data_IF_368490984046
#
_entry.id   IF_368490984046
#
_cell.length_a   1.000
_cell.length_b   1.000
_cell.length_c   1.000
_cell.angle_alpha   90.00
_cell.angle_beta   90.00
_cell.angle_gamma   90.00
#
_symmetry.space_group_name_H-M   'P 1'
#
loop_
_entity.id
_entity.type
_entity.pdbx_description
1 polymer ?
#
# COMPACT_ATOMS: atom_id res chain seq x y z
N UNK A 1 -12.55 -14.77 -16.72
CA UNK A 1 -11.45 -14.03 -16.82
C UNK A 1 -10.63 -13.00 -17.64
N UNK A 2 -11.36 -11.65 -18.07
CA UNK A 2 -10.50 -11.22 -19.42
C UNK A 2 -9.17 -10.78 -19.12
N UNK A 3 -8.18 -10.85 -20.30
CA UNK A 3 -7.00 -10.74 -20.09
C UNK A 3 -6.54 -9.11 -19.30
N UNK A 4 -7.45 -8.37 -19.11
CA UNK A 4 -7.42 -7.37 -18.49
C UNK A 4 -7.45 -7.69 -17.14
N UNK A 5 -8.47 -8.59 -16.29
CA UNK A 5 -8.17 -8.47 -15.10
C UNK A 5 -6.81 -9.45 -14.48
N UNK A 6 -6.17 -10.45 -16.03
CA UNK A 6 -5.29 -11.32 -15.49
C UNK A 6 -4.19 -10.35 -15.14
N UNK A 7 -3.82 -9.31 -15.94
CA UNK A 7 -3.04 -8.46 -16.03
C UNK A 7 -2.98 -7.51 -14.59
N UNK A 8 -3.67 -7.33 -13.89
CA UNK A 8 -4.07 -6.81 -12.30
C UNK A 8 -3.79 -7.49 -11.55
N UNK A 9 -4.44 -8.73 -11.48
CA UNK A 9 -4.18 -9.76 -10.95
C UNK A 9 -2.49 -10.06 -10.80
N UNK A 10 -2.09 -10.19 -11.75
CA UNK A 10 -0.33 -10.70 -11.74
C UNK A 10 0.65 -9.48 -10.98
N UNK A 11 0.07 -8.11 -11.47
CA UNK A 11 0.45 -7.05 -10.80
C UNK A 11 0.48 -7.11 -9.26
N UNK A 12 -0.82 -7.76 -8.64
CA UNK A 12 -0.83 -7.63 -7.40
C UNK A 12 -0.07 -8.49 -6.83
N UNK A 13 0.05 -9.44 -7.04
CA UNK A 13 0.93 -10.96 -7.01
C UNK A 13 2.16 -10.21 -6.51
N UNK A 14 2.90 -9.65 -7.75
CA UNK A 14 4.38 -9.18 -7.81
C UNK A 14 4.25 -8.14 -6.14
N UNK A 15 3.33 -7.02 -6.16
CA UNK A 15 3.21 -6.37 -5.05
C UNK A 15 2.91 -7.21 -3.46
N UNK A 16 2.36 -8.51 -3.75
CA UNK A 16 2.21 -8.64 -2.72
C UNK A 16 3.88 -10.12 -2.23
N UNK A 17 4.55 -10.30 -3.35
CA UNK A 17 5.31 -10.92 -3.31
C UNK A 17 6.40 -10.14 -2.44
N UNK A 18 6.65 -8.66 -2.94
CA UNK A 18 7.44 -7.75 -2.50
C UNK A 18 6.87 -7.36 -1.00
N UNK A 19 6.10 -7.49 -0.69
CA UNK A 19 5.61 -7.05 0.72
C UNK A 19 5.98 -8.28 1.61
N UNK A 20 5.96 -9.84 0.94
CA UNK A 20 6.76 -10.79 2.23
C UNK A 20 8.06 -10.34 2.17
N UNK A 21 8.43 -10.40 0.84
CA UNK A 21 10.36 -10.51 1.07
C UNK A 21 9.88 -9.24 1.97
N UNK A 22 10.42 -7.81 1.86
CA UNK A 22 10.25 -6.96 3.13
C UNK A 22 9.93 -6.96 4.25
N UNK A 23 8.81 -7.86 4.84
CA UNK A 23 8.21 -8.40 5.82
C UNK A 23 9.70 -9.59 6.60
N UNK A 24 9.98 -10.29 5.52
CA UNK A 24 11.07 -10.97 6.16
C UNK A 24 12.65 -10.22 6.55
N UNK A 25 12.99 -9.41 5.74
CA UNK A 25 13.94 -8.73 5.60
C UNK A 25 13.90 -7.91 7.29
N UNK A 26 12.51 -7.30 7.70
CA UNK A 26 12.25 -6.41 8.39
C UNK A 26 12.23 -7.37 9.66
N UNK A 27 12.03 -8.74 9.71
CA UNK A 27 12.18 -9.95 10.96
C UNK A 27 13.68 -10.04 11.29
N UNK A 28 13.98 -10.26 10.44
CA UNK A 28 15.26 -10.49 10.18
C UNK A 28 16.66 -9.18 10.81
N UNK A 29 16.22 -7.99 10.66
CA UNK A 29 16.46 -7.14 11.03
C UNK A 29 16.33 -6.53 12.76
N UNK A 30 15.11 -6.45 13.00
CA UNK A 30 14.68 -6.66 14.13
C UNK A 30 15.27 -7.76 15.03
N UNK A 31 15.19 -9.17 15.12
CA UNK A 31 16.09 -10.22 15.01
C UNK A 31 17.64 -9.70 15.48
N UNK A 32 18.51 -9.33 14.43
CA UNK A 32 19.47 -8.90 14.31
C UNK A 32 19.81 -7.90 15.50
N UNK A 33 18.79 -6.93 15.70
CA UNK A 33 18.72 -5.75 16.34
C UNK A 33 19.04 -6.19 17.76
N UNK A 34 17.69 -6.91 18.07
CA UNK A 34 17.96 -7.52 19.24
C UNK A 34 19.06 -8.34 20.05
N UNK A 35 19.44 -9.25 19.28
CA UNK A 35 20.55 -9.99 18.97
C UNK A 35 21.91 -9.16 19.59
N UNK A 36 21.91 -8.18 18.73
CA UNK A 36 23.24 -7.15 19.19
C UNK A 36 23.33 -6.68 20.31
N UNK A 37 22.06 -6.03 20.40
CA UNK A 37 21.48 -5.41 21.98
C UNK A 37 22.41 -5.96 23.30
N UNK A 38 21.66 -7.36 23.11
CA UNK A 38 21.47 -7.82 24.18
C UNK A 38 22.75 -9.19 24.66
N UNK A 39 23.17 -9.32 23.07
CA UNK A 39 24.39 -10.51 23.62
C UNK A 39 25.97 -9.79 23.12
N UNK A 40 25.83 -8.50 22.29
CA UNK A 40 26.94 -7.80 22.47
C UNK A 40 26.95 -5.87 22.68
N UNK A 41 25.82 -5.79 23.72
CA UNK A 41 26.18 -4.53 23.78
C UNK A 41 26.10 -3.42 22.60
N UNK A 42 25.37 -3.66 21.50
CA UNK A 42 25.64 -2.69 20.68
C UNK A 42 24.54 -2.45 20.26
N UNK A 43 23.93 -1.54 19.95
CA UNK A 43 23.02 -0.40 19.45
C UNK A 43 23.28 0.22 18.36
N UNK A 44 22.84 0.29 17.35
CA UNK A 44 22.86 1.38 16.22
C UNK A 44 21.30 2.29 15.77
N UNK A 45 21.07 2.86 15.81
CA UNK A 45 19.71 3.68 15.75
C UNK A 45 19.40 3.63 14.09
N UNK A 46 20.40 3.62 13.16
CA UNK A 46 20.14 2.74 11.32
C UNK A 46 19.21 1.96 11.61
N UNK A 47 19.62 0.80 12.05
CA UNK A 47 18.75 -0.45 12.16
C UNK A 47 17.29 0.14 12.91
N UNK A 48 17.45 0.52 13.76
CA UNK A 48 16.06 0.65 14.37
C UNK A 48 15.03 1.76 13.56
N UNK A 49 15.83 2.40 12.76
CA UNK A 49 15.25 3.53 11.49
C UNK A 49 14.79 2.57 10.51
N UNK A 50 15.05 1.54 10.06
CA UNK A 50 15.09 0.77 9.12
C UNK A 50 14.54 -0.24 9.77
N UNK A 51 13.77 -0.67 10.45
CA UNK A 51 12.85 -1.81 10.80
C UNK A 51 11.28 -0.60 10.70
N UNK A 52 11.29 0.97 10.79
CA UNK A 52 10.02 1.60 10.47
C UNK A 52 9.72 1.61 8.77
N UNK A 53 11.23 1.66 8.16
CA UNK A 53 11.31 1.80 6.99
C UNK A 53 10.59 0.74 6.61
N UNK A 54 11.22 -0.04 6.52
CA UNK A 54 10.80 -1.49 5.85
C UNK A 54 9.07 -2.27 6.47
N UNK A 55 8.35 -1.40 7.59
CA UNK A 55 6.82 -0.90 8.14
C UNK A 55 6.23 -0.21 6.94
N UNK A 56 7.21 0.77 7.06
CA UNK A 56 6.32 1.95 5.54
C UNK A 56 6.17 1.48 3.98
N UNK A 57 7.21 0.89 3.46
CA UNK A 57 6.93 -0.35 2.52
C UNK A 57 5.68 -1.04 2.72
N UNK A 58 5.59 -2.17 3.45
CA UNK A 58 5.00 -3.13 3.82
C UNK A 58 3.24 -2.79 3.77
N UNK A 59 3.28 -1.46 4.47
CA UNK A 59 2.01 -0.69 5.45
C UNK A 59 1.84 0.30 3.60
N UNK A 60 2.35 0.61 2.97
CA UNK A 60 1.63 1.83 1.92
C UNK A 60 1.74 1.04 0.55
N UNK A 61 2.49 -0.66 0.11
CA UNK A 61 2.41 -0.57 -0.67
C UNK A 61 0.76 -2.27 -0.78
N UNK A 62 1.00 -2.77 0.83
CA UNK A 62 0.11 -3.35 0.91
C UNK A 62 -1.28 -2.93 1.05
N UNK A 63 -1.84 -1.47 1.11
CA UNK A 63 -2.77 -0.80 0.68
C UNK A 63 -3.34 -1.34 -0.63
N UNK A 64 -2.35 -1.11 -1.30
CA UNK A 64 -2.79 -1.61 -2.69
C UNK A 64 -3.37 -3.17 -3.12
N UNK A 65 -2.36 -4.24 -2.36
CA UNK A 65 -2.60 -5.63 -2.74
C UNK A 65 -4.06 -6.02 -1.76
N UNK A 66 -3.88 -5.39 -0.64
CA UNK A 66 -5.73 -5.45 -0.33
C UNK A 66 -6.79 -4.91 -1.13
N UNK A 67 -6.53 -4.07 -1.75
CA UNK A 67 -7.86 -3.66 -2.86
C UNK A 67 -7.68 -4.60 -3.69
N UNK A 68 -6.93 -5.08 -4.00
CA UNK A 68 -6.71 -5.91 -5.24
C UNK A 68 -7.92 -7.48 -4.52
N UNK A 69 -7.21 -7.79 -3.21
CA UNK A 69 -7.63 -9.03 -2.83
C UNK A 69 -9.07 -8.45 -2.15
N UNK A 70 -9.88 -7.59 -2.25
CA UNK A 70 -11.24 -7.16 -1.95
C UNK A 70 -11.09 -7.25 -0.60
N UNK A 71 -9.79 -7.45 0.50
CA UNK A 71 -10.02 -7.54 1.89
C UNK A 71 -9.78 -5.89 2.70
N UNK A 72 -10.45 -4.96 1.75
CA UNK A 72 -10.65 -4.00 2.77
C UNK A 72 -11.94 -3.83 3.53
N UNK A 73 -11.58 -3.26 5.22
CA UNK A 73 -12.80 -3.21 6.00
C UNK A 73 -13.82 -2.35 5.59
N UNK A 74 -15.09 -3.30 5.66
CA UNK A 74 -16.15 -2.66 5.63
C UNK A 74 -17.14 -2.61 6.46
N UNK A 75 -18.08 -2.33 6.20
CA UNK A 75 -19.59 -1.94 7.21
C UNK A 75 -20.01 -3.76 7.31
N UNK A 76 -19.70 -4.55 7.21
CA UNK A 76 -20.41 -6.34 6.67
C UNK A 76 -21.74 -6.15 7.39
N UNK A 77 -22.43 -5.67 7.99
CA UNK A 77 -23.74 -5.58 8.98
C UNK A 77 -24.95 -5.46 7.57
N UNK A 78 -24.21 -4.24 7.07
CA UNK A 78 -25.15 -3.96 5.89
C UNK A 78 -24.54 -4.69 4.46
N UNK A 79 -23.23 -4.49 4.19
CA UNK A 79 -23.02 -4.85 2.84
C UNK A 79 -23.19 -6.20 2.58
N UNK A 80 -22.94 -7.32 3.56
CA UNK A 80 -23.33 -8.85 3.86
C UNK A 80 -24.85 -9.24 2.88
N UNK A 81 -25.87 -8.52 3.62
CA UNK A 81 -26.89 -8.10 2.87
C UNK A 81 -27.46 -7.68 1.27
N UNK A 82 -26.70 -6.88 0.72
CA UNK A 82 -26.79 -6.93 -0.45
C UNK A 82 -27.03 -7.88 -1.70
N UNK A 83 -27.43 -7.54 -2.82
CA UNK A 83 -27.31 -8.67 -3.97
C UNK A 83 -25.94 -8.41 -4.56
N UNK A 84 -25.31 -9.03 -5.13
CA UNK A 84 -24.53 -8.73 -6.05
C UNK A 84 -23.98 -7.90 -6.86
N UNK A 85 -25.41 -7.66 -7.32
CA UNK A 85 -25.36 -6.44 -8.24
C UNK A 85 -25.29 -5.33 -7.40
N UNK A 86 -25.84 -4.95 -6.56
CA UNK A 86 -25.89 -3.83 -5.59
C UNK A 86 -24.06 -3.42 -4.68
N UNK A 87 -24.20 -4.84 -4.00
CA UNK A 87 -22.16 -4.79 -4.04
C UNK A 87 -21.59 -4.26 -5.14
N UNK A 88 -21.29 -4.67 -5.86
CA UNK A 88 -20.90 -4.29 -7.30
C UNK A 88 -20.51 -2.69 -7.74
N UNK A 89 -22.21 -2.01 -7.38
CA UNK A 89 -22.24 -1.00 -7.21
C UNK A 89 -21.66 0.09 -6.24
N UNK A 90 -21.86 -0.40 -4.97
CA UNK A 90 -21.01 -0.19 -3.82
C UNK A 90 -19.79 0.42 -3.99
N UNK A 91 -19.01 -0.87 -4.08
CA UNK A 91 -17.72 -0.81 -4.55
C UNK A 91 -17.38 -0.07 -5.93
N UNK A 92 -17.88 0.18 -7.00
CA UNK A 92 -17.88 1.46 -7.89
C UNK A 92 -18.27 2.77 -7.86
N UNK A 93 -18.61 3.03 -6.35
CA UNK A 93 -19.42 4.13 -6.34
C UNK A 93 -18.16 4.54 -5.52
N UNK A 94 -17.65 4.15 -4.55
CA UNK A 94 -16.91 4.00 -3.50
C UNK A 94 -15.22 4.08 -4.12
N UNK A 95 -15.08 3.31 -4.73
CA UNK A 95 -13.70 3.65 -6.00
C UNK A 95 -13.74 5.00 -6.58
N UNK A 96 -14.84 5.15 -6.89
CA UNK A 96 -14.30 6.48 -8.08
C UNK A 96 -14.62 8.18 -7.00
N UNK A 97 -15.63 7.65 -5.81
CA UNK A 97 -15.52 8.96 -5.39
C UNK A 97 -14.86 9.11 -4.39
N UNK A 98 -13.86 8.19 -3.65
CA UNK A 98 -13.56 8.28 -2.52
C UNK A 98 -12.13 7.84 -2.35
N UNK A 99 -11.88 6.52 -3.00
CA UNK A 99 -10.37 5.85 -3.38
C UNK A 99 -9.47 6.57 -3.86
N UNK A 100 -10.27 6.73 -5.38
CA UNK A 100 -9.05 7.46 -6.54
C UNK A 100 -9.65 9.28 -6.16
N UNK A 101 -10.47 10.10 -5.43
CA UNK A 101 -9.40 11.36 -5.13
C UNK A 101 -9.30 11.65 -3.78
N UNK A 102 -9.02 11.01 -3.26
CA UNK A 102 -8.34 10.61 -1.91
C UNK A 102 -6.89 10.37 -2.16
N UNK A 103 -6.49 9.03 -3.19
CA UNK A 103 -4.79 8.87 -3.36
C UNK A 103 -4.40 9.89 -4.22
N UNK A 104 -5.45 10.84 -5.25
CA UNK A 104 -4.64 12.22 -5.67
C UNK A 104 -4.20 13.06 -5.09
N UNK A 105 -5.09 13.38 -4.17
CA UNK A 105 -5.04 13.96 -3.41
C UNK A 105 -3.88 14.03 -2.27
N UNK A 106 -3.55 12.57 -2.21
CA UNK A 106 -2.24 12.25 -1.08
C UNK A 106 -1.18 12.60 -1.72
N UNK A 107 -1.37 11.89 -2.88
CA UNK A 107 0.00 11.46 -3.92
C UNK A 107 0.53 12.75 -4.34
N UNK A 108 -0.29 13.78 -4.64
CA UNK A 108 0.16 15.39 -5.13
C UNK A 108 0.93 16.14 -4.15
N UNK A 109 -0.13 16.02 -2.64
CA UNK A 109 0.35 16.92 -1.86
C UNK A 109 1.65 16.43 -1.12
N UNK A 110 2.26 15.05 -1.65
CA UNK A 110 2.89 14.18 -0.90
C UNK A 110 4.48 14.97 -1.40
N UNK A 111 4.47 15.54 -3.29
CA UNK A 111 5.56 15.87 -3.85
C UNK A 111 6.30 16.98 -3.20
N UNK A 112 5.80 18.26 -2.71
CA UNK A 112 6.36 19.08 -1.80
C UNK A 112 6.94 18.45 -0.65
N UNK A 113 6.44 17.69 0.18
CA UNK A 113 6.93 16.82 1.30
C UNK A 113 8.75 16.53 0.91
N UNK A 114 8.24 15.26 -0.46
CA UNK A 114 9.53 14.90 -1.00
C UNK A 114 10.62 16.11 -1.45
N UNK A 115 9.80 17.07 -1.97
CA UNK A 115 10.88 18.09 -2.74
C UNK A 115 11.57 18.66 -1.58
N UNK A 116 11.04 19.00 -0.23
CA UNK A 116 11.84 19.81 0.99
C UNK A 116 12.83 19.45 1.22
N UNK A 117 11.89 17.40 1.57
CA UNK A 117 13.09 16.97 2.34
C UNK A 117 14.62 16.59 1.69
N UNK A 118 14.56 16.70 0.02
CA UNK A 118 15.47 16.36 -0.98
C UNK A 118 16.53 17.65 -1.04
N UNK A 119 15.96 18.92 -1.01
CA UNK A 119 16.41 19.94 -1.14
C UNK A 119 17.32 20.40 0.22
N UNK A 120 16.51 20.37 1.15
CA UNK A 120 17.18 20.12 2.58
C UNK A 120 18.03 19.45 3.02
N UNK A 121 18.09 18.22 2.24
CA UNK A 121 18.79 16.59 2.36
C UNK A 121 18.90 16.38 3.72
N UNK A 122 17.27 16.33 3.85
CA UNK A 122 16.82 15.91 5.22
C UNK A 122 17.56 14.34 5.41
N UNK A 123 17.89 14.26 6.68
CA UNK A 123 18.67 13.03 7.56
C UNK A 123 17.90 13.03 9.13
N UNK A 124 18.15 11.57 9.29
CA UNK A 124 17.60 11.85 11.10
C UNK A 124 17.90 12.69 12.02
N UNK A 125 17.25 13.19 12.70
CA UNK A 125 17.37 13.60 13.89
C UNK A 125 18.40 13.09 15.27
N UNK A 126 18.16 12.05 14.97
CA UNK A 126 19.10 11.24 15.93
C UNK A 126 20.34 11.15 15.57
N UNK A 127 21.76 10.98 16.26
CA UNK A 127 22.68 10.99 15.68
C UNK A 127 22.97 9.40 15.58
N UNK A 128 23.82 9.28 14.22
CA UNK A 128 23.81 7.69 13.94
C UNK A 128 22.34 6.90 12.98
N UNK A 129 21.67 7.90 12.93
CA UNK A 129 20.16 7.79 11.98
C UNK A 129 20.28 8.01 10.21
N UNK A 130 19.16 7.25 9.63
CA UNK A 130 19.21 7.48 8.26
C UNK A 130 19.60 8.40 7.93
N UNK A 131 20.33 8.25 6.75
CA UNK A 131 20.34 10.00 5.19
C UNK A 131 19.43 9.50 4.69
N UNK A 132 18.85 10.73 4.14
CA UNK A 132 18.25 10.48 2.46
C UNK A 132 16.89 10.30 2.66
N UNK A 133 16.71 10.92 3.65
CA UNK A 133 14.79 10.69 3.82
C UNK A 133 13.62 11.18 2.99
N UNK A 134 14.13 11.59 2.25
CA UNK A 134 13.45 12.01 1.22
C UNK A 134 12.82 10.63 0.11
N UNK A 135 13.93 9.30 0.07
CA UNK A 135 13.39 8.26 -0.55
C UNK A 135 12.10 7.61 0.35
N UNK A 136 11.91 7.26 1.72
CA UNK A 136 10.98 6.93 2.19
C UNK A 136 9.51 7.67 2.20
N UNK A 137 9.76 8.97 1.88
CA UNK A 137 8.90 10.12 1.71
C UNK A 137 8.24 10.19 0.47
N UNK A 138 8.96 10.00 -0.75
CA UNK A 138 8.65 9.24 -2.09
C UNK A 138 7.85 8.42 -2.29
N UNK A 139 8.25 7.46 -1.55
CA UNK A 139 7.27 6.02 -1.10
C UNK A 139 5.97 6.36 -1.12
N UNK A 140 5.58 7.20 -0.29
CA UNK A 140 4.17 7.56 0.22
C UNK A 140 3.25 8.07 -1.41
N UNK A 141 4.13 8.79 -2.42
CA UNK A 141 3.17 9.23 -3.39
C UNK A 141 3.47 8.36 -3.85
N UNK A 142 4.36 7.78 -4.48
CA UNK A 142 4.41 6.53 -5.14
C UNK A 142 2.95 5.31 -5.10
N UNK A 143 3.47 4.98 -3.71
CA UNK A 143 2.11 4.04 -3.23
C UNK A 143 1.11 4.36 -3.80
N UNK A 144 0.81 5.81 -3.37
CA UNK A 144 -0.64 6.49 -3.78
C UNK A 144 -1.11 6.25 -5.25
N UNK A 145 -0.35 6.69 -6.08
CA UNK A 145 -0.41 6.21 -7.53
C UNK A 145 -0.33 4.34 -7.83
N UNK A 146 0.62 3.67 -6.98
CA UNK A 146 0.09 2.16 -7.45
C UNK A 146 -1.34 1.96 -6.63
N UNK A 147 -2.10 2.39 -5.68
CA UNK A 147 -3.33 2.73 -5.56
C UNK A 147 -4.03 3.25 -6.44
N UNK A 148 -3.91 4.05 -6.92
CA UNK A 148 -4.68 4.74 -8.08
C UNK A 148 -4.60 3.18 -9.25
N UNK A 149 -3.71 2.92 -9.53
CA UNK A 149 -3.69 1.76 -10.69
C UNK A 149 -4.64 0.53 -10.13
N UNK A 150 -4.52 0.18 -9.28
CA UNK A 150 -5.01 -1.08 -8.45
C UNK A 150 -6.65 -0.79 -8.86
N UNK A 151 -6.87 0.84 -8.40
CA UNK A 151 -8.32 0.96 -8.07
C UNK A 151 -9.40 1.32 -9.13
N UNK A 152 -8.18 1.51 -10.41
CA UNK A 152 -9.12 0.84 -11.83
C UNK A 152 -9.09 -0.59 -11.90
N UNK A 153 -8.44 -1.29 -12.08
CA UNK A 153 -8.47 -2.65 -11.85
C UNK A 153 -9.88 -3.08 -11.45
N UNK A 154 -9.70 -2.86 -9.74
CA UNK A 154 -10.78 -3.14 -9.02
C UNK A 154 -12.18 -2.34 -9.37
N UNK A 155 -12.11 -1.21 -10.18
CA UNK A 155 -13.36 -0.42 -10.76
C UNK A 155 -13.93 -1.67 -11.68
N UNK A 156 -13.22 -2.04 -13.21
CA UNK A 156 -13.20 -2.70 -14.18
C UNK A 156 -13.71 -3.84 -13.85
N UNK A 157 -13.63 -4.64 -12.84
CA UNK A 157 -13.44 -5.95 -11.90
C UNK A 157 -14.99 -5.80 -11.68
N UNK A 158 -15.12 -5.41 -11.03
CA UNK A 158 -16.85 -4.41 -10.49
C UNK A 158 -17.62 -4.52 -11.65
N UNK A 159 -17.61 -3.66 -12.55
CA UNK A 159 -18.05 -3.26 -13.72
C UNK A 159 -18.51 -4.60 -14.67
N UNK A 160 -18.18 -5.38 -14.52
CA UNK A 160 -17.93 -6.38 -14.95
C UNK A 160 -18.85 -7.55 -14.29
N UNK A 161 -18.85 -7.87 -13.42
CA UNK A 161 -19.87 -8.33 -12.40
C UNK A 161 -21.15 -7.40 -12.51
N UNK A 162 -21.11 -6.43 -12.01
CA UNK A 162 -22.38 -5.57 -12.47
C UNK A 162 -23.12 -5.99 -13.72
N UNK A 163 -22.50 -6.15 -15.29
CA UNK A 163 -22.81 -6.24 -16.04
C UNK A 163 -23.21 -7.78 -16.26
N UNK A 164 -22.84 -8.75 -15.86
CA UNK A 164 -23.09 -10.01 -15.41
C UNK A 164 -24.74 -10.39 -14.61
N UNK A 165 -24.65 -9.79 -13.32
CA UNK A 165 -25.10 -9.86 -12.52
C UNK A 165 -26.81 -9.26 -13.27
N UNK A 166 -26.59 -7.89 -13.82
CA UNK A 166 -27.92 -7.43 -14.79
C UNK A 166 -28.40 -8.58 -15.81
N UNK A 167 -27.27 -9.35 -16.36
CA UNK A 167 -27.85 -10.63 -17.76
C UNK A 167 -28.63 -11.50 -16.82
N UNK A 168 -28.66 -11.60 -15.56
CA UNK A 168 -29.09 -12.88 -14.74
C UNK A 168 -28.17 -14.20 -15.00
N UNK A 169 -27.07 -14.25 -15.37
CA UNK A 169 -25.99 -14.62 -15.59
C UNK A 169 -24.74 -14.94 -13.95
#
# INVERSE_FOLDING_TARGET
>A
MDKFERFFDRAGDIVGYICMFVMALMIADVFFNVVARYFFSYGNVAFQELEWHFFAVIFLLGMSYALKEDSHVRVDIFYAKFSPKNKALVNMLGTVFFVIPFALLVSNLSFEFVADAYTSSEASADPGGLTHRWIIKALISFSFYVLIFFAIGFFIRNLNLYKKAKKGE
#
